data_IF_601345775234
#
_entry.id   IF_601345775234
#
_cell.length_a   1.000
_cell.length_b   1.000
_cell.length_c   1.000
_cell.angle_alpha   90.00
_cell.angle_beta   90.00
_cell.angle_gamma   90.00
#
_symmetry.space_group_name_H-M   'P 1'
#
loop_
_entity.id
_entity.type
_entity.pdbx_description
1 polymer ?
#
# COMPACT_ATOMS: atom_id res chain seq x y z
N UNK A 1 7.92 0.95 -17.55
CA UNK A 1 8.22 1.91 -18.91
C UNK A 1 9.36 2.65 -18.14
N UNK A 2 9.98 3.28 -19.07
CA UNK A 2 11.80 4.11 -18.30
C UNK A 2 10.58 5.53 -18.15
N UNK A 3 9.63 5.84 -18.69
CA UNK A 3 8.50 7.60 -18.07
C UNK A 3 7.90 6.43 -16.67
N UNK A 4 7.71 6.00 -16.01
CA UNK A 4 7.10 5.74 -15.08
C UNK A 4 7.91 5.59 -14.20
N UNK A 5 8.88 5.26 -14.22
CA UNK A 5 10.49 5.15 -13.26
C UNK A 5 10.55 6.08 -12.81
N UNK A 6 10.87 7.47 -13.90
CA UNK A 6 11.39 8.97 -13.98
C UNK A 6 10.41 9.72 -13.40
N UNK A 7 8.66 9.71 -13.38
CA UNK A 7 7.99 9.92 -12.72
C UNK A 7 7.90 9.60 -11.33
N UNK A 8 7.62 8.48 -10.87
CA UNK A 8 8.19 7.77 -9.45
C UNK A 8 9.22 8.36 -8.95
N UNK A 9 10.50 8.58 -9.87
CA UNK A 9 11.58 9.29 -8.91
C UNK A 9 11.57 10.25 -8.54
N UNK A 10 11.12 11.18 -9.69
CA UNK A 10 10.66 12.59 -9.23
C UNK A 10 9.74 13.21 -7.92
N UNK A 11 8.63 12.15 -7.98
CA UNK A 11 7.66 12.35 -7.17
C UNK A 11 8.96 11.87 -5.43
N UNK A 12 9.46 11.23 -5.57
CA UNK A 12 9.85 10.52 -4.27
C UNK A 12 11.09 11.69 -3.71
N UNK A 13 11.90 12.53 -5.23
CA UNK A 13 12.60 13.99 -4.80
C UNK A 13 11.79 14.89 -4.39
N UNK A 14 10.79 15.32 -4.02
CA UNK A 14 9.79 16.04 -3.50
C UNK A 14 9.35 15.39 -1.69
N UNK A 15 9.82 14.40 -1.62
CA UNK A 15 9.29 13.94 -0.35
C UNK A 15 10.57 13.88 0.94
N UNK A 16 10.94 13.89 1.79
CA UNK A 16 11.99 13.96 2.89
C UNK A 16 12.16 12.01 3.21
N UNK A 17 12.46 11.28 1.77
CA UNK A 17 12.73 10.18 2.21
C UNK A 17 14.16 9.94 1.58
N UNK A 18 14.40 8.80 2.53
CA UNK A 18 16.02 8.14 1.89
C UNK A 18 15.85 7.04 0.39
N UNK A 19 16.28 7.16 -0.30
CA UNK A 19 16.12 6.34 -1.84
C UNK A 19 17.49 5.42 -2.09
N UNK A 20 17.27 4.04 -1.87
CA UNK A 20 17.95 2.98 -2.15
C UNK A 20 17.90 2.02 -3.31
N UNK A 21 18.34 1.63 -3.54
CA UNK A 21 18.65 0.63 -5.33
C UNK A 21 18.82 -0.57 -4.86
N UNK A 22 18.24 -1.69 -4.60
CA UNK A 22 18.84 -2.46 -4.56
C UNK A 22 17.34 -4.04 -4.08
N UNK A 23 17.84 -5.17 -3.64
CA UNK A 23 17.00 -6.11 -2.83
C UNK A 23 16.17 -5.28 -1.94
N UNK A 24 14.85 -5.33 -2.00
CA UNK A 24 14.27 -5.00 -0.96
C UNK A 24 14.43 -4.72 0.26
N UNK A 25 14.34 -6.33 0.76
CA UNK A 25 14.19 -6.71 2.17
C UNK A 25 16.06 -6.54 2.63
N UNK A 26 16.51 -6.92 1.67
CA UNK A 26 17.89 -6.56 2.17
C UNK A 26 18.39 -4.95 2.35
N UNK A 27 17.66 -4.06 1.64
CA UNK A 27 18.47 -2.38 2.09
C UNK A 27 17.21 -2.40 3.31
N UNK A 28 16.21 -2.51 3.44
CA UNK A 28 14.97 -2.18 4.53
C UNK A 28 15.82 -2.63 5.79
N UNK A 29 16.52 -4.09 5.85
CA UNK A 29 17.40 -4.72 6.84
C UNK A 29 18.41 -3.86 7.46
N UNK A 30 19.44 -3.29 6.48
CA UNK A 30 20.38 -2.74 6.49
C UNK A 30 20.41 -1.48 7.28
N UNK A 31 19.13 -1.14 6.44
CA UNK A 31 18.87 0.83 6.37
C UNK A 31 18.39 0.69 8.27
N UNK A 32 17.55 -0.38 8.35
CA UNK A 32 16.78 -0.43 9.48
C UNK A 32 18.17 -0.98 10.84
N UNK A 33 18.72 -1.31 10.57
CA UNK A 33 20.22 -1.30 11.77
C UNK A 33 21.22 -0.67 11.71
N UNK A 34 21.21 0.66 10.62
CA UNK A 34 22.41 1.78 10.81
C UNK A 34 21.34 2.85 11.23
N UNK A 35 20.29 2.78 11.45
CA UNK A 35 19.61 3.91 12.31
C UNK A 35 18.79 2.86 13.66
N UNK A 36 19.37 2.29 13.69
CA UNK A 36 18.89 1.10 15.40
C UNK A 36 17.40 1.08 15.54
N UNK A 37 16.36 0.95 14.14
CA UNK A 37 15.45 0.60 13.85
C UNK A 37 14.37 -0.90 14.65
N UNK A 38 14.05 -0.62 15.47
CA UNK A 38 12.96 -1.74 16.20
C UNK A 38 11.94 -2.51 15.11
N UNK A 39 11.49 -1.51 14.28
CA UNK A 39 10.31 -2.05 13.34
C UNK A 39 9.86 -1.40 11.96
N UNK A 40 9.76 -2.08 10.88
CA UNK A 40 9.30 -1.48 9.87
C UNK A 40 7.87 -1.73 9.76
N UNK A 41 7.01 -0.79 9.37
CA UNK A 41 5.81 0.34 8.91
C UNK A 41 5.72 0.50 7.50
N UNK A 42 4.60 -0.13 7.58
CA UNK A 42 4.42 -0.18 5.83
C UNK A 42 2.57 -0.22 5.50
N UNK A 43 2.22 -0.07 4.79
CA UNK A 43 0.66 0.10 4.34
C UNK A 43 0.56 -1.23 3.31
N UNK A 44 -0.79 -2.00 3.24
CA UNK A 44 -0.89 -3.14 2.79
C UNK A 44 -0.52 -2.59 0.91
N UNK A 45 -0.36 -3.70 -0.03
CA UNK A 45 -0.76 -3.61 -0.91
C UNK A 45 -1.10 -4.39 -1.70
N UNK A 46 -1.59 -4.54 -3.04
CA UNK A 46 -1.99 -5.27 -3.85
C UNK A 46 -0.85 -6.50 -4.41
N UNK A 47 0.54 -5.44 -4.36
CA UNK A 47 1.53 -6.15 -5.15
C UNK A 47 1.59 -7.48 -5.10
N UNK A 48 2.16 -8.58 -5.98
CA UNK A 48 2.10 -9.95 -5.92
C UNK A 48 3.06 -10.36 -5.06
N UNK A 49 4.58 -9.27 -4.78
CA UNK A 49 5.73 -9.44 -4.08
C UNK A 49 5.63 -8.93 -2.83
N UNK A 50 4.73 -8.59 -2.20
CA UNK A 50 4.52 -7.86 -0.97
C UNK A 50 4.72 -8.97 -0.19
N UNK A 51 3.81 -9.74 -0.18
CA UNK A 51 3.82 -10.89 1.38
C UNK A 51 4.94 -11.61 0.89
N UNK A 52 5.74 -11.89 0.07
CA UNK A 52 7.14 -12.14 0.13
C UNK A 52 8.30 -11.53 0.90
N UNK A 53 8.08 -10.26 0.40
CA UNK A 53 8.98 -9.22 1.16
C UNK A 53 8.64 -8.86 2.36
N UNK A 54 7.58 -9.04 2.94
CA UNK A 54 7.38 -8.83 4.23
C UNK A 54 7.50 -10.12 5.30
N UNK A 55 7.16 -11.08 4.67
CA UNK A 55 7.85 -12.64 5.26
C UNK A 55 9.82 -12.47 4.95
N UNK A 56 10.25 -12.43 4.50
CA UNK A 56 11.47 -12.05 4.33
C UNK A 56 12.10 -11.05 5.25
N UNK A 57 10.75 -9.96 5.77
CA UNK A 57 11.44 -8.85 6.66
C UNK A 57 11.50 -9.10 8.06
N UNK A 58 10.17 -10.13 8.46
CA UNK A 58 9.41 -10.66 9.72
C UNK A 58 10.61 -11.57 10.29
N UNK A 59 11.34 -12.58 9.63
CA UNK A 59 12.60 -13.45 9.75
C UNK A 59 13.63 -12.77 10.93
N UNK A 60 13.59 -11.27 10.60
CA UNK A 60 14.73 -10.75 11.23
C UNK A 60 13.94 -8.97 12.01
N UNK A 61 13.29 -8.63 11.63
CA UNK A 61 12.67 -7.54 12.09
C UNK A 61 11.09 -7.33 12.23
N UNK A 62 10.38 -6.94 13.37
CA UNK A 62 9.13 -6.73 13.54
C UNK A 62 8.03 -5.44 11.78
N UNK A 63 7.51 -6.62 11.48
CA UNK A 63 6.47 -5.45 10.59
C UNK A 63 5.18 -5.23 10.89
N UNK A 64 4.97 -4.06 10.87
CA UNK A 64 3.25 -3.86 10.70
C UNK A 64 2.69 -3.18 9.34
N UNK A 65 1.69 -3.92 9.18
CA UNK A 65 1.05 -3.39 8.19
C UNK A 65 -0.37 -2.24 8.51
N UNK A 66 -0.34 -1.22 7.86
CA UNK A 66 -1.58 -0.60 8.29
C UNK A 66 -2.42 -0.83 6.69
N UNK A 67 -3.53 -0.85 6.88
CA UNK A 67 -4.52 -1.13 5.95
C UNK A 67 -4.97 -0.03 5.70
N UNK A 68 -5.81 0.18 4.66
CA UNK A 68 -5.42 1.33 3.52
C UNK A 68 -6.75 1.47 3.68
N UNK A 69 -7.03 2.08 3.88
CA UNK A 69 -8.77 3.18 3.54
C UNK A 69 -9.66 2.87 2.31
N UNK A 70 -10.72 2.32 2.27
CA UNK A 70 -11.18 1.91 1.01
C UNK A 70 -11.95 3.33 0.89
N UNK A 71 -11.70 2.65 -0.39
CA UNK A 71 -13.09 4.14 -1.28
C UNK A 71 -14.27 4.00 -0.68
N UNK A 72 -15.05 2.93 -0.60
CA UNK A 72 -15.99 2.61 -0.23
C UNK A 72 -16.44 1.80 1.42
N UNK A 73 -16.94 2.36 2.44
CA UNK A 73 -17.61 1.44 3.15
C UNK A 73 -18.65 0.26 3.23
N UNK A 74 -18.54 -0.08 2.58
CA UNK A 74 -19.75 -1.08 1.73
C UNK A 74 -19.27 -2.66 1.88
N UNK A 75 -20.47 -3.46 2.69
CA UNK A 75 -19.87 -5.11 3.42
C UNK A 75 -20.79 -5.80 2.42
N UNK A 76 -22.03 -5.23 1.35
CA UNK A 76 -22.47 -6.09 0.72
C UNK A 76 -21.94 -6.35 -0.54
N UNK A 77 -22.65 -7.34 -1.49
CA UNK A 77 -21.91 -8.15 -2.31
C UNK A 77 -22.11 -6.75 -3.49
N UNK A 78 -20.72 -6.80 -3.78
CA UNK A 78 -20.46 -6.17 -5.27
C UNK A 78 -20.02 -7.07 -6.87
N UNK A 79 -20.51 -6.59 -7.91
CA UNK A 79 -19.74 -7.20 -8.81
C UNK A 79 -18.77 -7.11 -9.53
N UNK A 80 -18.06 -7.51 -9.10
CA UNK A 80 -16.60 -7.06 -9.94
C UNK A 80 -15.98 -7.60 -10.99
N UNK A 81 -17.30 -8.53 -11.76
CA UNK A 81 -17.34 -8.69 -13.43
C UNK A 81 -17.33 -8.00 -14.32
N UNK A 82 -18.10 -6.74 -13.99
CA UNK A 82 -18.52 -5.43 -14.67
C UNK A 82 -18.58 -4.14 -14.13
N UNK A 83 -17.69 -3.31 -14.41
CA UNK A 83 -17.84 -1.95 -13.91
C UNK A 83 -18.49 -1.37 -13.57
N UNK A 84 -19.65 -1.42 -14.66
CA UNK A 84 -20.93 -0.98 -14.55
C UNK A 84 -21.91 -1.31 -13.43
N UNK A 85 -21.76 -2.63 -13.07
CA UNK A 85 -22.69 -2.59 -12.50
C UNK A 85 -22.14 -2.86 -10.60
N UNK A 86 -20.83 -2.56 -10.73
CA UNK A 86 -20.13 -2.41 -9.32
C UNK A 86 -20.67 -0.89 -9.08
N UNK A 87 -20.21 -0.16 -10.04
CA UNK A 87 -20.29 1.34 -10.26
C UNK A 87 -22.00 1.67 -9.84
N UNK A 88 -22.55 1.14 -10.21
CA UNK A 88 -24.22 1.73 -9.63
C UNK A 88 -24.65 0.92 -8.33
N UNK A 89 -23.51 0.43 -7.84
CA UNK A 89 -23.69 0.44 -5.88
C UNK A 89 -22.35 1.44 -5.07
N UNK A 90 -21.34 1.34 -6.19
CA UNK A 90 -20.45 1.75 -5.28
C UNK A 90 -20.31 3.04 -5.34
N UNK A 91 -21.30 3.88 -6.13
CA UNK A 91 -21.18 5.36 -6.37
C UNK A 91 -21.99 6.37 -5.57
N UNK A 92 -23.00 5.45 -4.94
CA UNK A 92 -23.70 5.91 -3.78
C UNK A 92 -23.16 5.79 -2.15
N UNK A 93 -22.07 5.54 -2.35
CA UNK A 93 -21.01 5.34 -0.56
C UNK A 93 -19.92 6.17 -0.99
N UNK A 94 -19.23 6.38 -2.23
CA UNK A 94 -18.17 7.05 -2.74
C UNK A 94 -17.93 8.23 -2.47
N UNK A 95 -18.98 9.34 -2.43
CA UNK A 95 -19.36 10.84 -2.23
C UNK A 95 -20.02 11.18 -1.15
N UNK A 96 -20.15 10.27 -0.06
CA UNK A 96 -21.06 10.24 1.74
C UNK A 96 -22.57 10.46 1.38
N UNK A 97 -23.16 10.56 0.16
CA UNK A 97 -24.02 10.72 -0.49
C UNK A 97 -25.62 10.24 0.75
N UNK A 98 -25.63 9.09 1.35
CA UNK A 98 -26.14 8.28 2.51
C UNK A 98 -25.38 8.05 3.84
N UNK A 99 -25.95 8.58 5.08
CA UNK A 99 -26.02 8.31 6.35
C UNK A 99 -25.13 6.77 6.78
N UNK A 100 -24.41 7.32 7.79
CA UNK A 100 -23.14 6.09 7.91
C UNK A 100 -23.81 5.17 8.70
N UNK A 101 -25.49 5.20 8.97
CA UNK A 101 -26.29 3.71 9.41
C UNK A 101 -27.57 3.80 8.86
N UNK A 102 -28.19 2.80 8.53
CA UNK A 102 -29.24 2.48 8.14
C UNK A 102 -29.73 0.98 8.57
#
# INVERSE_FOLDING_TARGET
SLKRVVFIYECLLELPVVIRRGDVAAELLTFAREHGAGRIVTAESPSPRFAAICAALERELAVEILPVEPLIAYTGRLDLRRFARYWQVAQRYAFGQLPLFG
#
